data_IF_228948550037
#
_entry.id   IF_228948550037
#
_cell.length_a   1.000
_cell.length_b   1.000
_cell.length_c   1.000
_cell.angle_alpha   90.00
_cell.angle_beta   90.00
_cell.angle_gamma   90.00
#
_symmetry.space_group_name_H-M   'P 1'
#
loop_
_entity.id
_entity.type
_entity.pdbx_description
1 polymer ?
#
# COMPACT_ATOMS: atom_id res chain seq x y z
N UNK A 1 11.14 -25.29 7.09
CA UNK A 1 12.63 -25.32 7.40
C UNK A 1 12.98 -24.40 6.10
N UNK A 2 12.64 -23.04 6.03
CA UNK A 2 13.26 -21.96 5.56
C UNK A 2 13.65 -20.90 6.22
N UNK A 3 14.39 -20.65 7.43
CA UNK A 3 14.44 -19.72 7.62
C UNK A 3 16.01 -18.68 7.04
N UNK A 4 16.43 -18.92 5.44
CA UNK A 4 17.45 -18.97 4.85
C UNK A 4 17.32 -17.44 3.76
N UNK A 5 15.54 -17.16 3.58
CA UNK A 5 15.00 -16.62 2.43
C UNK A 5 13.98 -15.28 3.31
N UNK A 6 15.36 -14.52 4.03
CA UNK A 6 14.71 -13.13 4.52
C UNK A 6 15.73 -12.28 4.49
N UNK A 7 16.32 -11.76 3.59
CA UNK A 7 17.39 -11.24 3.35
C UNK A 7 17.36 -9.60 4.30
N UNK A 8 18.56 -9.03 4.77
CA UNK A 8 18.61 -8.05 5.96
C UNK A 8 18.12 -6.91 4.88
N UNK A 9 17.51 -5.80 5.29
CA UNK A 9 17.60 -4.53 4.65
C UNK A 9 18.90 -4.22 4.23
N UNK A 10 18.83 -3.85 3.13
CA UNK A 10 20.31 -2.90 2.55
C UNK A 10 20.19 -1.56 2.52
N UNK A 11 21.23 -1.04 2.46
CA UNK A 11 21.31 0.23 2.39
C UNK A 11 21.03 1.37 1.27
N UNK A 12 21.07 0.27 -0.15
CA UNK A 12 21.02 0.79 -1.19
C UNK A 12 19.21 0.35 -1.49
N UNK A 13 18.90 -0.13 -0.62
CA UNK A 13 17.04 0.07 -0.44
C UNK A 13 16.54 1.25 -0.13
N UNK A 14 17.56 1.40 0.54
CA UNK A 14 17.08 3.05 1.63
C UNK A 14 17.24 4.30 1.05
N UNK A 15 18.26 4.62 -0.10
CA UNK A 15 18.67 5.34 -0.81
C UNK A 15 17.88 5.34 -1.79
N UNK A 16 17.61 3.93 -2.54
CA UNK A 16 16.62 4.34 -3.64
C UNK A 16 15.40 4.87 -3.46
N UNK A 17 14.99 4.06 -1.88
CA UNK A 17 13.42 4.87 -1.34
C UNK A 17 13.48 6.60 -1.06
N UNK A 18 14.63 7.25 -1.19
CA UNK A 18 14.84 8.01 -0.47
C UNK A 18 14.81 9.02 -1.43
N UNK A 19 15.33 8.61 -2.42
CA UNK A 19 15.01 9.22 -4.00
C UNK A 19 14.17 8.91 -4.72
N UNK A 20 13.37 8.28 -4.22
CA UNK A 20 12.02 7.97 -4.81
C UNK A 20 10.74 8.88 -4.39
N UNK A 21 10.81 9.38 -2.74
CA UNK A 21 9.88 10.00 -1.94
C UNK A 21 9.82 11.14 -2.66
N UNK A 22 8.79 11.64 -2.83
CA UNK A 22 8.01 13.18 -3.37
C UNK A 22 8.45 14.05 -2.11
N UNK A 23 8.58 15.25 -2.32
CA UNK A 23 8.72 16.23 -1.36
C UNK A 23 7.56 17.16 -1.57
N UNK A 24 7.35 18.18 -1.07
CA UNK A 24 6.27 18.96 -0.47
C UNK A 24 4.86 18.30 -0.14
N UNK A 25 4.87 17.41 0.29
CA UNK A 25 3.98 16.72 1.02
C UNK A 25 3.94 16.76 2.29
N UNK A 26 2.56 17.07 3.01
CA UNK A 26 2.52 16.98 4.31
C UNK A 26 3.20 15.94 5.06
N UNK A 27 3.67 16.75 6.04
CA UNK A 27 4.78 15.52 7.47
C UNK A 27 3.33 15.17 8.41
N UNK A 28 3.57 14.45 8.83
CA UNK A 28 2.79 13.63 10.37
C UNK A 28 3.51 14.75 11.46
N UNK A 29 2.75 14.72 12.08
CA UNK A 29 2.88 15.91 13.42
C UNK A 29 4.02 15.24 14.02
N UNK A 30 4.78 14.72 13.93
CA UNK A 30 6.95 14.94 13.98
C UNK A 30 7.42 15.79 13.56
N UNK A 31 6.72 16.57 12.85
CA UNK A 31 7.46 17.65 12.29
C UNK A 31 8.24 17.50 11.13
N UNK A 32 8.68 16.28 10.97
CA UNK A 32 9.82 15.79 9.74
C UNK A 32 9.56 15.69 8.58
N UNK A 33 9.91 17.01 7.62
CA UNK A 33 10.06 16.93 6.31
C UNK A 33 10.40 15.63 5.54
N UNK A 34 9.83 15.70 4.61
CA UNK A 34 11.18 14.41 3.72
C UNK A 34 12.03 15.47 3.23
N UNK A 35 12.03 16.95 2.64
CA UNK A 35 13.10 17.70 2.57
C UNK A 35 14.39 17.01 3.39
N UNK A 36 14.30 16.96 4.41
CA UNK A 36 15.21 16.74 5.40
C UNK A 36 16.40 15.93 5.09
N UNK A 37 15.37 14.47 4.72
CA UNK A 37 16.41 13.37 4.29
C UNK A 37 17.23 13.60 3.22
N UNK A 38 16.71 14.43 2.25
CA UNK A 38 17.52 14.90 1.28
C UNK A 38 18.66 15.87 1.51
N UNK A 39 18.65 16.81 2.41
CA UNK A 39 19.33 17.71 2.74
C UNK A 39 20.89 16.31 3.51
N UNK A 40 20.32 15.68 4.34
CA UNK A 40 21.61 15.40 5.16
C UNK A 40 22.05 13.86 4.32
N UNK A 41 21.59 13.49 3.14
CA UNK A 41 21.99 12.74 2.44
C UNK A 41 22.71 11.41 2.99
N UNK A 42 23.99 11.07 2.78
CA UNK A 42 24.10 9.93 3.54
C UNK A 42 24.14 9.59 4.81
N UNK A 43 24.43 10.45 5.84
CA UNK A 43 23.83 10.19 7.09
C UNK A 43 21.82 10.14 7.28
N UNK A 44 21.62 10.40 6.58
CA UNK A 44 20.06 10.15 6.70
C UNK A 44 20.06 7.99 6.17
N UNK A 45 20.44 8.56 4.87
CA UNK A 45 20.51 6.97 4.70
C UNK A 45 21.26 5.74 6.24
N UNK A 46 22.77 5.94 6.55
CA UNK A 46 22.77 5.35 7.45
C UNK A 46 21.79 4.87 8.57
N UNK A 47 21.34 6.32 9.11
CA UNK A 47 20.36 6.57 10.39
C UNK A 47 19.69 5.33 10.12
N UNK A 48 18.65 5.56 8.90
CA UNK A 48 17.12 4.87 8.64
C UNK A 48 17.67 3.81 8.42
N UNK A 49 18.57 3.18 7.86
CA UNK A 49 19.13 1.99 7.55
C UNK A 49 19.28 1.01 8.60
N UNK A 50 19.79 1.54 9.74
CA UNK A 50 20.60 0.92 10.95
C UNK A 50 18.63 1.20 11.61
N UNK A 51 17.77 2.08 11.97
CA UNK A 51 16.11 1.85 12.17
C UNK A 51 15.50 0.99 11.51
N UNK A 52 15.50 1.06 10.14
CA UNK A 52 14.67 0.01 9.31
C UNK A 52 15.35 -1.61 9.61
N UNK A 53 17.15 -1.60 9.35
CA UNK A 53 17.29 -2.92 9.61
C UNK A 53 16.89 -3.72 11.07
N UNK A 54 16.73 -2.92 12.40
CA UNK A 54 16.64 -3.04 14.09
C UNK A 54 15.14 -3.63 13.60
N UNK A 55 14.41 -2.66 13.10
CA UNK A 55 12.88 -2.88 12.84
C UNK A 55 12.69 -4.50 12.09
N UNK A 56 13.40 -4.84 11.02
CA UNK A 56 13.14 -5.99 10.54
C UNK A 56 13.49 -7.18 11.35
N UNK A 57 14.98 -7.18 12.25
CA UNK A 57 15.19 -8.27 12.49
C UNK A 57 14.42 -8.65 14.08
N UNK A 58 14.05 -7.54 14.88
CA UNK A 58 13.33 -7.72 15.70
C UNK A 58 12.06 -7.81 15.77
N UNK A 59 11.30 -7.17 14.43
CA UNK A 59 9.79 -7.70 14.20
C UNK A 59 9.08 -6.52 14.88
N UNK A 60 9.84 -5.82 15.66
CA UNK A 60 8.80 -4.54 16.75
C UNK A 60 9.03 -3.20 15.92
N UNK A 61 7.90 -3.20 15.82
CA UNK A 61 7.86 -1.80 15.36
C UNK A 61 7.83 -0.62 16.11
N UNK A 62 8.49 0.44 15.92
CA UNK A 62 8.17 1.71 17.16
C UNK A 62 6.83 2.18 17.53
N UNK A 63 6.56 2.57 18.40
CA UNK A 63 5.38 2.94 18.62
C UNK A 63 4.58 4.02 17.88
N UNK A 64 5.56 4.69 17.73
CA UNK A 64 5.49 6.36 16.86
C UNK A 64 5.07 5.82 15.31
N UNK A 65 5.20 4.81 14.69
CA UNK A 65 4.96 4.04 13.74
C UNK A 65 3.96 3.43 13.66
N UNK A 66 3.49 3.22 14.84
CA UNK A 66 1.80 2.27 14.75
C UNK A 66 0.99 3.15 14.44
N UNK A 67 1.10 4.77 15.10
CA UNK A 67 0.50 5.80 15.13
C UNK A 67 0.53 6.71 13.65
N UNK A 68 -1.16 6.75 13.21
CA UNK A 68 -1.55 7.56 11.88
C UNK A 68 -1.94 9.10 12.71
N UNK A 69 -2.25 9.92 12.01
CA UNK A 69 -2.83 11.08 12.18
C UNK A 69 -3.94 10.84 10.85
N UNK A 70 -5.18 10.69 11.17
CA UNK A 70 -6.51 10.64 10.34
C UNK A 70 -6.69 12.47 9.46
N UNK A 71 -6.45 12.73 8.29
CA UNK A 71 -7.91 13.94 7.92
C UNK A 71 -8.85 13.49 7.05
N UNK A 72 -9.73 14.30 7.45
CA UNK A 72 -11.16 13.89 7.07
C UNK A 72 -11.15 14.94 5.58
N UNK A 73 -11.18 14.25 4.50
CA UNK A 73 -11.40 15.01 3.01
C UNK A 73 -12.87 14.72 2.43
N UNK A 74 -13.07 16.36 2.20
CA UNK A 74 -14.65 16.19 1.94
C UNK A 74 -14.65 15.77 0.50
N UNK A 75 -15.62 14.97 0.40
CA UNK A 75 -16.22 14.48 -1.00
C UNK A 75 -17.39 15.97 -1.76
N UNK A 76 -17.46 15.60 -2.87
CA UNK A 76 -18.29 16.89 -3.62
C UNK A 76 -19.73 15.76 -2.96
N UNK A 77 -20.48 17.22 -2.48
CA UNK A 77 -21.77 17.17 -2.08
C UNK A 77 -21.87 17.83 -0.49
N UNK A 78 -22.90 17.12 0.04
CA UNK A 78 -23.16 17.47 1.44
C UNK A 78 -22.17 17.24 2.36
N UNK A 79 -21.33 18.41 2.87
CA UNK A 79 -20.56 18.82 4.30
C UNK A 79 -20.88 18.04 5.36
N UNK A 80 -22.57 17.99 5.79
CA UNK A 80 -22.89 17.36 7.15
C UNK A 80 -22.68 15.89 6.95
N UNK A 81 -22.84 15.27 6.33
CA UNK A 81 -22.69 13.81 6.58
C UNK A 81 -21.34 13.03 6.43
N UNK A 82 -21.19 12.37 7.58
CA UNK A 82 -20.07 11.53 7.84
C UNK A 82 -19.57 10.59 6.91
N UNK A 83 -20.57 10.06 5.69
CA UNK A 83 -20.14 9.23 4.66
C UNK A 83 -19.73 10.01 3.51
N UNK A 84 -19.35 11.45 3.30
CA UNK A 84 -19.22 12.35 2.82
C UNK A 84 -17.38 12.62 2.95
N UNK A 85 -17.20 12.02 3.47
CA UNK A 85 -15.88 12.30 3.58
C UNK A 85 -15.05 11.21 3.92
N UNK A 86 -13.53 11.23 2.97
CA UNK A 86 -12.46 10.03 3.00
C UNK A 86 -11.07 10.62 3.72
N UNK A 87 -11.22 9.86 4.14
CA UNK A 87 -9.95 9.67 5.65
C UNK A 87 -8.85 9.94 4.92
N UNK A 88 -7.16 10.12 5.03
CA UNK A 88 -6.34 10.32 5.07
C UNK A 88 -5.33 10.34 5.86
N UNK A 89 -4.89 9.14 5.80
CA UNK A 89 -3.54 8.81 6.88
C UNK A 89 -2.37 9.23 6.61
N UNK A 90 -1.98 10.37 7.39
CA UNK A 90 -0.53 10.66 7.74
C UNK A 90 0.74 10.07 8.61
N UNK A 91 1.59 9.04 8.39
CA UNK A 91 2.41 8.62 8.52
C UNK A 91 3.52 9.26 8.62
N UNK A 92 4.38 9.09 9.93
CA UNK A 92 6.18 9.68 9.61
C UNK A 92 6.35 8.97 8.55
N UNK A 93 7.37 9.80 8.16
CA UNK A 93 7.97 9.57 6.54
C UNK A 93 9.63 8.20 6.94
N UNK A 94 10.15 8.31 8.17
CA UNK A 94 10.74 6.84 8.51
C UNK A 94 9.85 5.91 8.19
N UNK A 95 8.54 5.61 8.95
CA UNK A 95 7.93 4.56 8.78
C UNK A 95 7.41 4.33 7.02
N UNK A 96 7.48 5.49 6.08
CA UNK A 96 7.03 5.49 4.88
C UNK A 96 8.12 5.08 3.80
N UNK A 97 9.15 5.27 4.35
CA UNK A 97 10.44 4.33 3.55
C UNK A 97 10.41 2.66 4.21
N UNK A 98 9.74 2.33 5.10
CA UNK A 98 10.15 1.11 5.58
C UNK A 98 8.67 0.33 4.80
N UNK A 99 7.89 1.11 4.73
CA UNK A 99 6.48 0.65 3.60
C UNK A 99 7.09 0.48 2.58
N UNK A 100 7.49 1.17 1.98
CA UNK A 100 8.46 1.41 0.60
C UNK A 100 9.13 0.19 0.45
N UNK A 101 9.88 0.33 0.70
CA UNK A 101 11.09 -0.83 0.91
C UNK A 101 10.47 -2.38 0.74
N UNK A 102 9.38 -2.59 1.76
CA UNK A 102 8.75 -3.63 1.72
C UNK A 102 7.48 -3.71 0.76
N UNK A 103 6.78 -2.66 0.20
CA UNK A 103 6.42 -2.90 -1.29
C UNK A 103 6.75 -3.34 -1.86
N UNK A 104 8.06 -2.83 -2.31
CA UNK A 104 9.08 -3.63 -3.49
C UNK A 104 9.29 -4.49 -3.80
N UNK A 105 10.08 -5.24 -2.56
CA UNK A 105 9.93 -6.81 -1.88
C UNK A 105 8.76 -7.47 -2.43
N UNK A 106 7.86 -6.62 -1.72
CA UNK A 106 6.42 -7.79 -2.29
C UNK A 106 6.02 -7.81 -3.36
N UNK A 107 5.96 -6.59 -4.44
CA UNK A 107 5.53 -6.28 -5.55
C UNK A 107 6.26 -6.90 -6.80
N UNK A 108 7.47 -8.05 -6.17
CA UNK A 108 7.87 -8.97 -7.39
C UNK A 108 7.17 -10.38 -7.08
N UNK A 109 6.51 -11.00 -6.17
CA UNK A 109 5.56 -12.00 -5.73
C UNK A 109 4.05 -11.65 -6.29
N UNK A 110 3.47 -10.73 -5.91
CA UNK A 110 2.48 -9.72 -6.42
C UNK A 110 2.23 -9.80 -8.12
N UNK A 111 3.12 -9.15 -8.42
CA UNK A 111 2.82 -9.14 -10.31
C UNK A 111 2.81 -10.59 -10.41
N UNK A 112 3.29 -11.85 -10.02
CA UNK A 112 3.36 -13.18 -10.55
C UNK A 112 1.82 -14.04 -10.36
N UNK A 113 1.45 -13.35 -9.22
CA UNK A 113 0.45 -14.21 -8.86
C UNK A 113 -1.06 -13.16 -9.08
N UNK A 114 -0.98 -12.06 -9.77
CA UNK A 114 -2.49 -11.14 -10.12
C UNK A 114 -2.39 -11.71 -11.39
N UNK A 115 -4.00 -11.86 -11.47
CA UNK A 115 -4.49 -12.31 -12.75
C UNK A 115 -4.09 -11.46 -14.29
N UNK A 116 -3.99 -11.45 -15.13
CA UNK A 116 -3.71 -10.88 -16.53
C UNK A 116 -4.82 -10.20 -16.47
N UNK A 117 -6.45 -10.51 -16.50
CA UNK A 117 -7.48 -9.52 -16.09
C UNK A 117 -7.89 -8.48 -15.14
N UNK A 118 -6.80 -8.06 -14.10
CA UNK A 118 -6.66 -7.32 -13.18
C UNK A 118 -6.01 -6.32 -13.85
N UNK A 119 -6.86 -4.84 -13.69
CA UNK A 119 -5.56 -3.73 -14.21
C UNK A 119 -5.17 -2.88 -13.07
N UNK A 120 -6.24 -2.83 -11.88
CA UNK A 120 -5.93 -2.13 -10.60
C UNK A 120 -4.65 -2.69 -10.17
N UNK A 121 -3.72 -1.71 -9.62
CA UNK A 121 -2.38 -1.56 -8.87
C UNK A 121 -1.62 -1.98 -9.69
N UNK A 122 -1.43 -2.12 -10.89
CA UNK A 122 -1.07 -3.29 -11.93
C UNK A 122 0.08 -2.25 -12.26
N UNK A 123 1.32 -2.39 -12.75
CA UNK A 123 1.95 -1.55 -13.74
C UNK A 123 1.91 -1.44 -14.83
N UNK A 124 1.98 -0.47 -15.35
CA UNK A 124 1.41 -0.67 -17.34
C UNK A 124 0.26 -0.72 -17.72
N UNK A 125 -0.68 -0.88 -16.43
CA UNK A 125 -2.03 -1.50 -16.82
C UNK A 125 -3.08 -0.19 -16.28
N UNK A 126 -3.91 0.29 -17.43
CA UNK A 126 -4.78 1.29 -16.64
C UNK A 126 -6.30 1.18 -17.27
N UNK A 127 -7.14 2.48 -16.78
CA UNK A 127 -8.36 2.60 -17.45
C UNK A 127 -8.62 2.24 -19.02
N UNK A 128 -7.72 2.64 -19.79
CA UNK A 128 -7.87 3.04 -20.98
C UNK A 128 -7.80 1.62 -21.65
N UNK A 129 -7.17 0.87 -20.87
CA UNK A 129 -6.97 -0.73 -21.61
C UNK A 129 -8.74 -1.63 -21.21
N UNK A 130 -8.88 -1.45 -19.86
CA UNK A 130 -10.17 -2.11 -19.26
C UNK A 130 -10.96 -1.23 -20.62
N UNK A 131 -11.16 0.04 -20.72
CA UNK A 131 -12.27 0.47 -21.89
C UNK A 131 -12.28 -0.44 -23.40
N UNK A 132 -10.63 -0.24 -23.31
CA UNK A 132 -10.57 -1.17 -24.89
C UNK A 132 -11.12 -2.74 -24.79
N UNK A 133 -10.52 -3.04 -23.75
CA UNK A 133 -11.42 -4.54 -23.46
C UNK A 133 -12.77 -4.73 -23.54
N UNK A 134 -13.77 -3.62 -22.77
CA UNK A 134 -14.96 -3.83 -23.09
C UNK A 134 -15.70 -3.56 -24.38
N UNK A 135 -14.98 -2.45 -25.09
CA UNK A 135 -15.54 -1.96 -26.63
C UNK A 135 -15.03 -3.58 -27.49
N UNK A 136 -14.17 -3.99 -26.94
CA UNK A 136 -13.55 -5.04 -27.98
C UNK A 136 -14.57 -6.59 -27.95
N UNK A 137 -14.92 -6.74 -26.63
CA UNK A 137 -15.72 -7.54 -26.32
C UNK A 137 -17.56 -7.26 -26.68
N UNK A 138 -17.43 -5.81 -26.72
CA UNK A 138 -19.13 -5.30 -27.46
C UNK A 138 -19.19 -5.87 -28.32
N UNK A 139 -17.71 -5.02 -29.56
CA UNK A 139 -17.50 -5.28 -31.10
C UNK A 139 -17.59 -6.73 -31.34
N UNK A 140 -16.91 -7.88 -30.76
CA UNK A 140 -17.11 -9.50 -30.54
C UNK A 140 -18.90 -9.82 -30.92
N UNK A 141 -19.79 -9.18 -29.70
CA UNK A 141 -20.99 -10.05 -29.34
C UNK A 141 -21.60 -9.51 -30.73
N UNK A 142 -21.52 -8.26 -30.75
CA UNK A 142 -22.54 -7.50 -32.18
C UNK A 142 -21.99 -8.63 -33.10
N UNK A 143 -21.23 -9.28 -33.91
CA UNK A 143 -21.06 -9.72 -34.99
C UNK A 143 -21.40 -11.05 -34.91
N UNK A 144 -21.53 -11.57 -33.62
CA UNK A 144 -22.59 -13.16 -33.20
C UNK A 144 -23.95 -12.68 -33.13
N UNK A 145 -24.44 -11.18 -33.24
CA UNK A 145 -26.04 -10.73 -32.75
C UNK A 145 -26.28 -11.75 -31.70
N UNK A 146 -25.31 -11.27 -30.33
CA UNK A 146 -25.83 -12.15 -29.01
C UNK A 146 -25.93 -11.03 -27.86
N UNK A 147 -27.01 -11.15 -27.03
CA UNK A 147 -27.00 -9.68 -26.21
C UNK A 147 -25.95 -10.22 -24.77
N UNK A 148 -25.39 -9.26 -24.42
CA UNK A 148 -24.83 -9.25 -23.49
C UNK A 148 -25.15 -8.25 -22.46
N UNK A 149 -24.92 -8.39 -20.73
CA UNK A 149 -25.41 -7.85 -19.90
C UNK A 149 -23.70 -7.62 -19.27
N UNK A 150 -23.86 -6.63 -18.67
CA UNK A 150 -23.01 -5.92 -17.76
C UNK A 150 -23.16 -5.58 -16.10
N UNK A 151 -22.49 -6.35 -15.38
CA UNK A 151 -22.68 -5.60 -13.88
C UNK A 151 -21.41 -4.92 -13.38
N UNK A 152 -21.72 -3.68 -13.27
CA UNK A 152 -20.53 -2.99 -12.61
C UNK A 152 -20.34 -3.07 -11.07
N UNK A 153 -19.67 -3.31 -10.48
CA UNK A 153 -19.20 -3.81 -8.37
C UNK A 153 -19.05 -2.44 -8.21
N UNK A 154 -18.91 -1.32 -7.50
CA UNK A 154 -18.53 -0.27 -6.66
C UNK A 154 -18.26 -0.64 -5.10
N UNK A 155 -17.39 -0.84 -4.94
CA UNK A 155 -17.50 -0.52 -3.30
C UNK A 155 -17.51 0.50 -2.62
N UNK A 156 -17.91 0.78 -1.70
CA UNK A 156 -17.75 2.25 -1.00
C UNK A 156 -16.46 1.90 0.38
N UNK A 157 -15.67 2.98 0.39
CA UNK A 157 -14.47 2.70 1.15
C UNK A 157 -13.91 0.73 1.25
N UNK A 158 -13.90 0.16 -0.16
CA UNK A 158 -12.64 -0.90 0.12
C UNK A 158 -11.85 -1.48 0.85
N UNK A 159 -10.79 -0.27 1.09
CA UNK A 159 -10.17 -0.55 2.18
C UNK A 159 -10.13 -0.44 3.57
N UNK A 160 -11.70 0.41 4.20
CA UNK A 160 -12.23 0.89 5.39
C UNK A 160 -12.99 -0.62 5.99
N UNK A 161 -12.98 -1.52 4.91
CA UNK A 161 -13.93 -2.75 5.20
C UNK A 161 -13.14 -4.39 4.95
N UNK A 162 -11.80 -3.92 4.92
CA UNK A 162 -11.38 -5.13 4.86
C UNK A 162 -11.37 -6.00 6.41
N UNK A 163 -11.37 -6.94 6.73
CA UNK A 163 -11.05 -8.10 7.34
C UNK A 163 -9.92 -8.57 7.64
N UNK A 164 -8.67 -7.75 8.50
CA UNK A 164 -7.52 -7.96 8.36
C UNK A 164 -7.17 -9.47 8.95
N UNK A 165 -7.98 -9.97 10.52
CA UNK A 165 -7.45 -11.47 9.77
C UNK A 165 -8.17 -12.31 9.00
N UNK A 166 -9.31 -12.16 8.42
CA UNK A 166 -8.99 -13.01 6.96
C UNK A 166 -8.19 -12.45 5.76
N UNK A 167 -7.49 -11.80 5.83
CA UNK A 167 -6.29 -11.02 4.95
C UNK A 167 -5.12 -12.03 5.65
N UNK A 168 -5.02 -11.92 6.88
CA UNK A 168 -3.42 -12.76 7.29
C UNK A 168 -3.82 -14.44 7.18
N UNK A 169 -5.09 -14.40 7.69
CA UNK A 169 -5.46 -16.32 7.21
C UNK A 169 -4.93 -16.72 6.12
N UNK A 170 -5.56 -15.83 4.89
CA UNK A 170 -5.47 -15.85 3.33
C UNK A 170 -3.97 -15.85 3.10
N UNK A 171 -3.30 -15.09 3.42
CA UNK A 171 -1.46 -15.30 3.44
C UNK A 171 -0.99 -16.41 4.24
N UNK A 172 -1.44 -17.59 4.67
CA UNK A 172 -0.91 -18.20 5.67
C UNK A 172 -1.02 -19.66 5.37
N UNK A 173 -2.38 -19.59 4.37
CA UNK A 173 -3.49 -20.69 4.13
C UNK A 173 -2.49 -21.21 2.54
N UNK A 174 -2.23 -19.77 2.03
CA UNK A 174 -2.90 -19.88 0.59
C UNK A 174 -1.05 -20.78 -0.07
N UNK A 175 -1.19 -21.00 -1.34
CA UNK A 175 0.28 -21.36 -1.96
C UNK A 175 0.91 -20.80 -2.52
N UNK A 176 0.58 -19.23 -2.36
CA UNK A 176 1.44 -18.00 -2.24
C UNK A 176 1.66 -17.21 -1.21
N UNK A 177 2.33 -18.02 -0.55
CA UNK A 177 3.37 -17.31 0.78
C UNK A 177 3.96 -16.22 0.21
N UNK A 178 3.31 -15.20 0.09
CA UNK A 178 4.96 -13.93 0.33
C UNK A 178 5.80 -14.69 1.68
N UNK A 179 7.16 -14.43 1.90
CA UNK A 179 7.55 -14.22 2.81
C UNK A 179 7.29 -13.68 4.02
N UNK A 180 7.21 -14.96 5.19
CA UNK A 180 6.58 -14.27 6.69
C UNK A 180 7.00 -12.51 6.77
N UNK A 181 6.14 -11.73 6.39
CA UNK A 181 6.04 -10.42 6.57
C UNK A 181 5.44 -10.07 7.99
N UNK A 182 6.38 -9.31 8.74
CA UNK A 182 5.54 -9.14 10.02
C UNK A 182 4.49 -8.18 9.77
N UNK A 183 2.96 -8.66 9.13
CA UNK A 183 2.13 -8.28 9.07
C UNK A 183 1.26 -8.19 10.36
N UNK A 184 1.61 -8.93 11.33
CA UNK A 184 0.99 -9.59 12.44
C UNK A 184 0.62 -7.93 13.27
N UNK A 185 1.90 -7.30 13.20
CA UNK A 185 1.31 -6.14 14.33
C UNK A 185 1.38 -4.78 13.33
N UNK A 186 1.35 -4.10 12.22
CA UNK A 186 1.42 -2.79 11.83
C UNK A 186 -0.29 -2.82 11.77
N UNK A 187 -1.18 -3.23 11.97
CA UNK A 187 -2.57 -2.59 11.22
C UNK A 187 -3.03 -1.84 12.88
N UNK A 188 -3.36 -0.80 12.46
CA UNK A 188 -3.44 0.25 13.49
C UNK A 188 -5.60 -0.44 13.93
N UNK A 189 -5.73 -0.93 14.73
CA UNK A 189 -7.16 -1.21 15.51
C UNK A 189 -7.45 0.71 15.63
N UNK A 190 -8.26 1.14 14.66
CA UNK A 190 -8.89 2.31 15.16
C UNK A 190 -10.01 1.57 15.52
N UNK A 191 -10.14 1.56 17.10
CA UNK A 191 -11.02 1.59 17.65
C UNK A 191 -11.67 2.98 17.99
N UNK A 192 -12.63 2.86 17.38
CA UNK A 192 -13.72 4.16 17.57
C UNK A 192 -14.52 4.13 18.43
N UNK A 193 -14.03 4.67 19.75
CA UNK A 193 -15.15 4.39 21.02
C UNK A 193 -15.89 5.79 20.74
N UNK A 194 -17.03 5.20 20.23
CA UNK A 194 -18.26 5.76 20.74
C UNK A 194 -18.46 6.98 21.36
#
# INVERSE_FOLDING_TARGET
>A
MITHLKPDILECEVEWTLRSITTNKASRGDGIPAELFKILKDDAVKMLHSICHQTWKTQQWSQDWKRSVFIPISKKGNAKGCSNYCTIALISQASKIMLKILQMRLQQYVNQEIPDIQAGFRKGRGTRDQIANICWIIENIRDFQKNIYFCFIDNAKAFDCVDHNKLENSSRDGNTRPPDLPLEKSVCRSRSNS
#
